data_IF_974838511558
#
_entry.id   IF_974838511558
#
_cell.length_a   1.000
_cell.length_b   1.000
_cell.length_c   1.000
_cell.angle_alpha   90.00
_cell.angle_beta   90.00
_cell.angle_gamma   90.00
#
_symmetry.space_group_name_H-M   'P 1'
#
loop_
_entity.id
_entity.type
_entity.pdbx_description
1 polymer ?
#
# COMPACT_ATOMS: atom_id res chain seq x y z
N UNK A 1 18.07 -2.54 6.21
CA UNK A 1 16.38 -2.20 5.85
C UNK A 1 16.24 -0.86 4.92
N UNK A 2 16.34 -0.81 4.08
CA UNK A 2 15.87 0.70 3.20
C UNK A 2 14.12 0.42 3.49
N UNK A 3 14.04 1.10 4.68
CA UNK A 3 12.46 1.45 5.29
C UNK A 3 11.92 2.46 3.59
N UNK A 4 10.68 1.63 3.22
CA UNK A 4 10.03 2.55 2.11
C UNK A 4 9.09 3.59 2.25
N UNK A 5 9.90 4.09 3.50
CA UNK A 5 8.83 5.53 4.06
C UNK A 5 9.17 6.53 3.50
N UNK A 6 7.96 6.92 3.02
CA UNK A 6 8.00 8.63 2.88
C UNK A 6 7.62 9.25 3.96
N UNK A 7 7.52 10.85 3.97
CA UNK A 7 7.98 11.82 4.94
C UNK A 7 6.76 12.00 5.63
N UNK A 8 5.56 11.55 5.06
CA UNK A 8 4.66 11.41 5.82
C UNK A 8 3.16 9.79 6.44
N UNK A 9 4.02 8.90 5.50
CA UNK A 9 3.30 7.80 5.12
C UNK A 9 3.80 6.42 4.85
N UNK A 10 3.70 5.36 5.23
CA UNK A 10 4.96 4.17 4.69
C UNK A 10 4.29 3.49 2.79
N UNK A 11 5.40 3.28 3.02
CA UNK A 11 5.42 2.64 1.46
C UNK A 11 3.87 1.81 1.01
N UNK A 12 3.66 1.13 1.92
CA UNK A 12 1.90 0.37 1.38
C UNK A 12 0.34 0.95 1.80
N UNK A 13 0.78 2.62 2.03
CA UNK A 13 -0.22 3.52 2.31
C UNK A 13 -1.38 3.59 1.02
N UNK A 14 -2.03 2.77 1.42
CA UNK A 14 -3.35 2.57 0.63
C UNK A 14 -4.55 2.08 0.93
N UNK A 15 -5.28 3.22 1.05
CA UNK A 15 -6.65 3.45 1.47
C UNK A 15 -7.40 2.97 1.06
N UNK A 16 -8.79 2.26 1.65
CA UNK A 16 -9.91 1.87 0.73
C UNK A 16 -11.03 3.14 1.08
N UNK A 17 -11.87 3.23 0.12
CA UNK A 17 -12.72 4.11 -0.04
C UNK A 17 -13.97 3.49 0.24
N UNK A 18 -14.80 3.53 0.92
CA UNK A 18 -15.68 3.00 1.50
C UNK A 18 -17.46 3.69 0.25
N UNK A 19 -17.40 5.29 0.74
CA UNK A 19 -18.15 6.45 0.37
C UNK A 19 -18.10 7.64 -0.43
N UNK A 20 -18.26 8.57 -1.26
CA UNK A 20 -18.15 9.84 -1.21
C UNK A 20 -19.43 10.49 -1.95
N UNK A 21 -19.97 10.83 -0.38
CA UNK A 21 -21.50 11.62 -0.93
C UNK A 21 -21.63 13.15 -0.79
N UNK A 22 -22.94 13.64 -1.29
CA UNK A 22 -23.08 15.23 -1.12
C UNK A 22 -24.40 14.93 -0.17
N UNK A 23 -24.72 15.62 0.90
CA UNK A 23 -25.49 15.66 1.75
C UNK A 23 -26.32 17.76 2.41
N UNK A 24 -27.44 17.64 1.84
CA UNK A 24 -28.13 18.86 1.92
C UNK A 24 -28.83 17.99 3.61
N UNK A 25 -28.37 18.99 4.27
CA UNK A 25 -29.09 18.80 5.64
C UNK A 25 -30.03 19.63 6.05
N UNK A 26 -31.21 19.82 6.26
CA UNK A 26 -32.16 20.40 6.52
C UNK A 26 -32.57 20.11 8.01
N UNK A 27 -32.42 19.66 8.77
CA UNK A 27 -32.44 18.91 10.32
C UNK A 27 -31.69 18.20 10.87
N UNK A 28 -31.60 18.12 12.33
CA UNK A 28 -30.85 17.34 13.03
C UNK A 28 -30.36 15.78 12.76
N UNK A 29 -29.20 15.26 12.26
CA UNK A 29 -29.10 14.22 12.42
C UNK A 29 -28.65 13.49 13.68
N UNK A 30 -28.92 12.19 13.46
CA UNK A 30 -28.95 11.32 15.05
C UNK A 30 -27.66 11.26 15.29
N UNK A 31 -27.20 11.42 16.66
CA UNK A 31 -26.17 11.28 17.70
C UNK A 31 -25.74 9.60 17.04
N UNK A 32 -24.43 9.83 16.54
CA UNK A 32 -24.04 7.92 15.96
C UNK A 32 -21.99 8.08 15.75
N UNK A 33 -21.97 6.92 15.83
CA UNK A 33 -20.52 6.59 15.22
C UNK A 33 -20.23 5.88 14.71
N UNK A 34 -19.03 5.70 13.34
CA UNK A 34 -18.47 4.86 12.71
C UNK A 34 -17.56 4.13 13.70
N UNK A 35 -17.54 2.02 13.46
CA UNK A 35 -16.44 1.87 14.63
C UNK A 35 -15.53 1.08 13.58
N UNK A 36 -15.74 1.32 12.18
CA UNK A 36 -15.04 0.63 11.04
C UNK A 36 -14.08 1.49 10.24
N UNK A 37 -14.45 2.85 10.34
CA UNK A 37 -13.79 3.76 9.70
C UNK A 37 -13.61 4.76 9.56
N UNK A 38 -13.30 5.95 9.32
CA UNK A 38 -12.91 7.14 9.38
C UNK A 38 -13.78 8.35 8.77
N UNK A 39 -14.48 9.03 8.81
CA UNK A 39 -14.70 10.09 8.04
C UNK A 39 -14.74 11.22 7.96
N UNK A 40 -14.37 11.98 6.79
CA UNK A 40 -14.05 13.34 6.88
C UNK A 40 -15.21 13.71 5.95
N UNK A 41 -15.87 14.69 7.00
CA UNK A 41 -17.06 15.97 6.40
C UNK A 41 -16.19 17.07 6.28
N UNK A 42 -16.38 17.42 4.96
CA UNK A 42 -16.04 19.30 3.94
C UNK A 42 -17.52 19.90 4.63
N UNK A 43 -17.29 21.40 4.90
CA UNK A 43 -18.35 21.74 4.62
C UNK A 43 -18.79 22.94 3.82
N UNK A 44 -19.33 22.54 2.69
CA UNK A 44 -19.37 23.02 1.00
C UNK A 44 -20.18 24.53 1.35
N UNK A 45 -20.90 24.77 2.00
CA UNK A 45 -22.06 25.75 2.29
C UNK A 45 -23.00 26.19 3.30
N UNK A 46 -23.23 27.02 4.22
CA UNK A 46 -24.28 27.14 5.04
C UNK A 46 -22.86 27.19 6.42
N UNK A 47 -23.15 27.17 7.77
CA UNK A 47 -23.12 27.18 9.34
C UNK A 47 -24.13 26.50 10.35
N UNK A 48 -23.55 25.89 10.78
CA UNK A 48 -23.85 24.86 11.96
C UNK A 48 -23.25 24.84 12.65
N UNK A 49 -23.75 24.37 13.68
CA UNK A 49 -23.13 23.63 15.67
C UNK A 49 -23.25 22.01 15.04
N UNK A 50 -21.76 21.36 15.35
CA UNK A 50 -21.38 19.68 15.55
C UNK A 50 -21.14 19.73 16.89
N UNK A 51 -22.04 18.09 17.20
CA UNK A 51 -21.49 17.43 18.40
C UNK A 51 -20.39 16.58 18.52
N UNK A 52 -19.43 16.50 18.63
CA UNK A 52 -18.68 15.64 18.75
C UNK A 52 -18.00 15.33 19.91
N UNK A 53 -18.54 14.02 20.32
CA UNK A 53 -18.07 13.64 21.58
C UNK A 53 -19.51 14.53 22.49
N UNK A 54 -18.76 15.07 23.71
CA UNK A 54 -19.47 15.99 24.47
C UNK A 54 -19.22 17.64 24.16
N UNK A 55 -18.28 17.81 23.18
CA UNK A 55 -17.73 18.77 22.66
C UNK A 55 -18.49 19.48 21.16
N UNK A 56 -18.95 20.95 21.79
CA UNK A 56 -19.56 21.90 20.54
C UNK A 56 -18.67 22.34 19.89
N UNK A 57 -18.62 22.21 18.45
CA UNK A 57 -17.75 23.39 17.61
C UNK A 57 -19.09 23.52 16.53
N UNK A 58 -18.52 25.34 16.19
CA UNK A 58 -19.58 26.38 15.48
C UNK A 58 -18.49 25.78 13.84
N UNK A 59 -19.08 25.42 13.08
CA UNK A 59 -18.78 25.03 11.45
C UNK A 59 -19.37 25.83 10.37
N UNK A 60 -18.48 26.12 9.23
CA UNK A 60 -18.53 26.94 8.16
C UNK A 60 -18.31 26.41 7.54
N UNK A 61 -19.03 26.94 6.03
CA UNK A 61 -18.08 26.56 4.51
C UNK A 61 -16.93 26.65 4.44
N UNK A 62 -15.64 25.74 4.23
CA UNK A 62 -14.09 25.31 4.37
C UNK A 62 -13.65 24.97 5.27
N UNK A 63 -14.47 24.27 6.56
CA UNK A 63 -14.05 23.69 7.37
C UNK A 63 -14.28 22.42 7.08
N UNK A 64 -13.11 21.23 7.63
CA UNK A 64 -13.33 19.91 7.61
C UNK A 64 -13.48 19.40 9.03
N UNK A 65 -13.98 18.51 9.00
CA UNK A 65 -14.45 17.73 10.27
C UNK A 65 -13.69 16.16 10.32
N UNK A 66 -13.02 15.98 10.97
CA UNK A 66 -12.49 14.63 11.49
C UNK A 66 -13.30 13.79 12.34
N UNK A 67 -13.86 12.55 11.89
CA UNK A 67 -14.33 11.51 12.82
C UNK A 67 -13.31 10.21 12.53
N UNK A 68 -12.89 10.10 13.58
CA UNK A 68 -12.15 8.78 13.40
C UNK A 68 -12.53 7.85 14.25
N UNK A 69 -12.22 6.65 13.92
CA UNK A 69 -13.24 5.06 14.45
C UNK A 69 -13.82 5.41 15.81
N UNK A 70 -15.20 5.29 16.11
CA UNK A 70 -15.57 5.26 17.69
C UNK A 70 -15.82 6.90 17.52
N UNK A 71 -15.89 7.36 17.31
CA UNK A 71 -16.03 9.03 17.51
C UNK A 71 -17.30 9.55 17.42
N UNK A 72 -18.35 10.02 18.33
CA UNK A 72 -19.58 9.64 18.62
C UNK A 72 -20.01 11.40 17.38
N UNK A 73 -20.55 11.47 16.88
CA UNK A 73 -20.97 13.39 16.00
C UNK A 73 -21.93 13.06 15.72
N UNK A 74 -22.43 14.30 15.72
CA UNK A 74 -23.95 14.84 14.95
C UNK A 74 -24.16 16.29 14.74
N UNK A 75 -24.47 16.25 13.71
CA UNK A 75 -24.96 17.24 13.25
C UNK A 75 -26.21 18.46 14.05
N UNK A 76 -26.06 19.38 14.43
CA UNK A 76 -27.01 19.99 15.76
C UNK A 76 -28.20 21.39 14.64
N UNK A 77 -27.87 20.77 13.84
CA UNK A 77 -28.71 22.43 12.67
C UNK A 77 -30.62 22.44 13.21
N UNK A 78 -30.54 23.04 13.37
CA UNK A 78 -32.17 23.71 14.13
C UNK A 78 -32.87 24.03 12.95
N UNK A 79 -34.31 23.37 13.18
CA UNK A 79 -35.69 23.13 12.31
C UNK A 79 -35.68 25.18 11.99
N UNK A 80 -35.91 25.63 10.70
CA UNK A 80 -35.93 26.80 10.00
C UNK A 80 -34.57 27.37 9.72
N UNK A 81 -33.36 26.88 10.20
CA UNK A 81 -32.23 27.23 9.80
C UNK A 81 -31.85 27.00 8.16
N UNK A 82 -30.59 27.59 7.96
CA UNK A 82 -30.27 27.75 6.79
C UNK A 82 -29.85 26.57 6.40
N UNK A 83 -29.86 25.53 5.37
CA UNK A 83 -29.63 24.42 5.20
C UNK A 83 -28.14 24.26 4.95
N UNK A 84 -27.83 23.25 5.80
CA UNK A 84 -26.11 23.18 5.74
C UNK A 84 -25.50 22.05 4.56
N UNK A 85 -24.98 22.62 3.42
CA UNK A 85 -24.49 20.93 2.30
C UNK A 85 -23.06 20.98 2.91
N UNK A 86 -22.97 19.61 2.75
CA UNK A 86 -21.58 18.74 3.49
C UNK A 86 -21.55 17.75 2.28
N UNK A 87 -19.73 17.42 2.11
CA UNK A 87 -19.45 16.22 1.23
C UNK A 87 -18.50 15.48 2.16
N UNK A 88 -19.32 14.11 2.58
CA UNK A 88 -18.57 13.41 3.52
C UNK A 88 -18.13 12.13 2.28
N UNK A 89 -17.07 11.83 2.98
CA UNK A 89 -16.18 10.26 2.38
C UNK A 89 -15.88 9.38 3.91
N UNK A 90 -16.09 8.30 3.74
CA UNK A 90 -15.48 7.43 5.07
C UNK A 90 -14.66 6.39 3.98
N UNK A 91 -13.49 5.84 4.69
CA UNK A 91 -12.40 5.22 4.66
C UNK A 91 -11.82 4.19 5.60
N UNK A 92 -10.90 3.43 5.42
CA UNK A 92 -9.91 2.68 5.57
C UNK A 92 -8.98 2.32 5.77
N UNK A 93 -7.63 1.22 6.04
CA UNK A 93 -6.76 0.73 5.69
C UNK A 93 -5.51 1.54 5.11
N UNK A 94 -5.31 2.57 6.51
CA UNK A 94 -4.37 3.67 5.92
C UNK A 94 -3.84 4.10 7.77
N UNK A 95 -2.56 4.62 7.37
CA UNK A 95 -1.79 4.79 8.65
C UNK A 95 -0.61 5.94 8.12
N UNK A 96 -0.76 7.24 8.85
CA UNK A 96 0.34 7.76 8.96
C UNK A 96 1.09 7.52 10.14
N UNK A 97 2.48 8.15 9.84
CA UNK A 97 4.14 7.82 10.75
C UNK A 97 3.26 8.80 11.86
N UNK A 98 3.49 8.17 13.24
CA UNK A 98 3.30 8.59 14.62
C UNK A 98 2.36 8.47 14.71
N UNK A 99 0.65 8.17 13.86
CA UNK A 99 -0.28 7.89 14.24
C UNK A 99 -0.96 6.37 14.65
N UNK A 100 -2.06 6.07 15.58
CA UNK A 100 -2.40 4.65 15.31
C UNK A 100 -3.28 4.54 13.94
N UNK A 101 -3.24 3.46 13.70
CA UNK A 101 -3.98 3.07 12.69
C UNK A 101 -5.06 3.36 12.26
N UNK A 102 -5.78 3.86 11.08
CA UNK A 102 -7.18 4.17 10.63
C UNK A 102 -7.23 5.72 11.79
N UNK A 103 -6.46 6.44 12.06
CA UNK A 103 -6.45 7.44 12.76
C UNK A 103 -5.74 8.68 12.46
N UNK A 104 -6.64 9.88 12.04
CA UNK A 104 -6.09 11.04 11.83
C UNK A 104 -6.43 11.93 13.46
N UNK A 105 -4.95 12.46 14.08
CA UNK A 105 -4.80 13.29 15.14
C UNK A 105 -4.72 14.42 14.71
N UNK A 106 -5.18 15.43 15.51
CA UNK A 106 -5.09 16.93 15.22
C UNK A 106 -4.07 17.01 16.28
N UNK A 107 -3.27 18.23 16.04
CA UNK A 107 -2.52 19.11 17.00
C UNK A 107 -3.18 19.35 18.33
N UNK A 108 -4.47 20.04 18.16
CA UNK A 108 -4.87 20.55 19.04
C UNK A 108 -5.94 19.33 19.65
N UNK A 109 -5.66 18.27 19.59
CA UNK A 109 -7.24 17.02 20.11
C UNK A 109 -8.50 17.09 19.78
N UNK A 110 -8.67 18.33 19.05
CA UNK A 110 -9.90 18.28 18.96
C UNK A 110 -10.39 17.77 17.04
N UNK A 111 -11.90 17.97 16.89
CA UNK A 111 -12.09 17.09 15.87
C UNK A 111 -12.62 18.40 13.94
N UNK A 112 -12.14 19.57 14.18
CA UNK A 112 -12.13 21.02 13.11
C UNK A 112 -10.76 21.19 13.27
N UNK A 113 -10.39 21.15 11.44
CA UNK A 113 -9.40 21.76 10.96
C UNK A 113 -10.01 23.03 10.21
N UNK A 114 -9.21 24.32 10.43
CA UNK A 114 -9.61 25.18 9.59
C UNK A 114 -8.86 25.13 8.30
N UNK A 115 -8.86 25.22 7.30
CA UNK A 115 -8.37 25.53 6.42
C UNK A 115 -7.58 26.65 5.62
N UNK A 116 -6.65 26.55 5.18
CA UNK A 116 -5.63 27.80 4.99
C UNK A 116 -6.70 27.79 3.34
N UNK A 117 -6.75 29.27 2.77
CA UNK A 117 -7.50 29.30 1.82
C UNK A 117 -7.30 28.87 0.31
N UNK A 118 -5.73 28.34 0.16
CA UNK A 118 -5.14 27.66 -0.58
C UNK A 118 -5.78 26.22 -0.25
N UNK A 119 -5.86 25.24 0.61
CA UNK A 119 -6.45 24.23 0.87
C UNK A 119 -7.57 24.20 0.79
N UNK A 120 -8.81 25.34 1.14
CA UNK A 120 -10.04 25.19 1.13
C UNK A 120 -10.70 25.02 -1.09
N UNK A 121 -9.66 25.88 -1.91
CA UNK A 121 -10.03 25.79 -2.95
C UNK A 121 -9.85 24.44 -3.43
N UNK A 122 -8.60 23.82 -2.79
CA UNK A 122 -8.05 22.47 -4.00
C UNK A 122 -9.01 21.40 -3.05
N UNK A 123 -9.40 21.23 -1.89
CA UNK A 123 -10.18 20.60 -1.46
C UNK A 123 -11.53 20.36 -1.69
N UNK A 124 -12.21 21.60 -2.01
CA UNK A 124 -13.79 22.02 -2.46
C UNK A 124 -13.68 21.35 -4.05
N UNK A 125 -12.52 21.14 -4.91
CA UNK A 125 -12.53 20.80 -6.18
C UNK A 125 -12.55 19.54 -6.22
N UNK A 126 -11.51 18.78 -5.37
CA UNK A 126 -11.58 16.84 -5.10
C UNK A 126 -12.58 16.86 -4.67
N UNK A 127 -13.25 17.09 -3.58
CA UNK A 127 -14.84 16.92 -3.34
C UNK A 127 -16.46 17.14 -4.35
N UNK A 128 -16.07 17.73 -5.75
CA UNK A 128 -16.98 17.84 -6.78
C UNK A 128 -16.47 16.93 -8.04
N UNK A 129 -15.01 16.92 -7.42
CA UNK A 129 -14.39 15.48 -8.62
C UNK A 129 -14.47 14.51 -8.04
N UNK A 130 -14.58 14.12 -7.00
CA UNK A 130 -15.24 12.32 -6.22
C UNK A 130 -16.83 12.40 -6.58
N UNK A 131 -17.50 13.73 -6.34
CA UNK A 131 -19.17 13.45 -6.24
C UNK A 131 -19.26 13.16 -8.11
N UNK A 132 -18.60 13.57 -9.05
CA UNK A 132 -18.60 13.77 -10.50
C UNK A 132 -18.33 12.56 -10.95
N UNK A 133 -16.98 11.53 -10.53
CA UNK A 133 -16.50 10.19 -10.46
C UNK A 133 -17.53 9.32 -9.92
N UNK A 134 -18.07 9.59 -9.00
CA UNK A 134 -19.32 8.71 -8.11
C UNK A 134 -20.60 8.62 -9.16
N UNK A 135 -21.25 9.63 -9.78
CA UNK A 135 -22.19 9.57 -10.18
C UNK A 135 -21.84 8.93 -12.03
N UNK A 136 -20.80 9.00 -12.07
CA UNK A 136 -20.50 8.66 -13.84
C UNK A 136 -19.99 7.27 -13.55
N UNK A 137 -19.97 6.58 -12.80
CA UNK A 137 -19.39 5.13 -12.84
C UNK A 137 -18.85 4.47 -13.93
N UNK A 138 -17.99 5.13 -14.54
CA UNK A 138 -17.07 4.94 -15.28
C UNK A 138 -16.33 3.94 -14.90
N UNK A 139 -15.38 3.47 -16.05
CA UNK A 139 -14.81 2.06 -15.72
C UNK A 139 -13.15 2.56 -14.92
N UNK A 140 -12.66 1.85 -14.00
CA UNK A 140 -12.17 2.56 -12.85
C UNK A 140 -12.38 3.21 -11.82
N UNK A 141 -13.60 4.02 -11.50
CA UNK A 141 -14.04 4.62 -10.87
C UNK A 141 -13.57 4.45 -9.17
N UNK A 142 -13.34 3.12 -8.98
CA UNK A 142 -12.63 2.93 -7.66
C UNK A 142 -11.23 3.37 -7.22
N UNK A 143 -10.46 3.82 -8.45
CA UNK A 143 -8.97 3.95 -8.12
C UNK A 143 -8.88 5.26 -8.26
N UNK A 144 -10.16 6.09 -9.21
CA UNK A 144 -10.04 7.24 -9.81
C UNK A 144 -10.61 8.09 -8.12
N UNK A 145 -11.41 7.46 -7.29
CA UNK A 145 -11.66 8.00 -5.99
C UNK A 145 -10.62 8.00 -4.91
N UNK A 146 -10.40 6.63 -4.92
CA UNK A 146 -8.97 6.45 -4.19
C UNK A 146 -7.66 7.19 -4.42
N UNK A 147 -7.60 7.50 -5.63
CA UNK A 147 -6.74 8.74 -5.68
C UNK A 147 -6.66 10.21 -5.20
N UNK A 148 -8.05 10.54 -5.73
CA UNK A 148 -8.51 11.77 -4.87
C UNK A 148 -8.74 12.03 -3.55
N UNK A 149 -9.20 10.90 -2.92
CA UNK A 149 -8.76 10.50 -1.71
C UNK A 149 -7.51 10.84 -0.63
N UNK A 150 -6.35 10.18 -1.75
CA UNK A 150 -5.27 10.10 -1.38
C UNK A 150 -4.51 11.53 -1.41
N UNK A 151 -5.15 12.47 -2.67
CA UNK A 151 -4.72 13.65 -2.81
C UNK A 151 -5.19 14.59 -1.46
N UNK A 152 -6.53 14.20 -1.28
CA UNK A 152 -7.56 15.14 0.07
C UNK A 152 -6.76 15.00 1.28
N UNK A 153 -6.53 13.61 1.72
CA UNK A 153 -5.45 13.35 2.78
C UNK A 153 -4.15 13.98 3.02
N UNK A 154 -3.18 14.09 1.96
CA UNK A 154 -2.40 14.77 1.86
C UNK A 154 -2.24 16.50 1.93
N UNK A 155 -3.31 17.04 1.04
CA UNK A 155 -3.85 18.75 1.73
C UNK A 155 -3.87 18.70 2.96
N UNK A 156 -4.59 18.18 3.61
CA UNK A 156 -5.08 17.87 5.02
C UNK A 156 -4.07 17.65 6.10
N UNK A 157 -3.12 16.50 5.67
CA UNK A 157 -2.01 16.43 6.30
C UNK A 157 -0.93 17.77 6.54
N UNK A 158 -1.00 18.29 5.31
CA UNK A 158 -0.02 19.58 5.10
C UNK A 158 -0.72 20.90 5.65
N UNK A 159 -2.09 20.68 6.72
CA UNK A 159 -2.98 21.75 7.29
C UNK A 159 -2.47 21.73 9.12
N UNK A 160 -2.46 19.94 9.02
CA UNK A 160 -1.84 19.57 10.62
C UNK A 160 -1.07 19.75 11.03
N UNK A 161 -0.29 19.23 10.06
CA UNK A 161 1.21 18.86 10.62
C UNK A 161 1.91 20.10 10.72
N UNK A 162 2.28 20.88 11.57
CA UNK A 162 3.70 21.68 11.38
C UNK A 162 4.98 21.70 10.42
N UNK A 163 5.07 21.74 9.57
CA UNK A 163 6.00 21.83 8.47
C UNK A 163 7.72 21.79 9.40
N UNK A 164 7.94 20.41 9.24
CA UNK A 164 9.35 20.65 9.84
C UNK A 164 10.20 21.88 9.22
N UNK A 165 10.75 22.63 9.90
CA UNK A 165 11.95 23.69 9.26
C UNK A 165 12.89 23.43 8.80
N UNK A 166 12.88 22.11 8.41
CA UNK A 166 14.05 21.74 7.68
C UNK A 166 13.25 21.15 6.29
N UNK A 167 13.77 22.07 5.38
CA UNK A 167 13.45 21.48 3.89
C UNK A 167 14.53 20.43 4.15
N UNK A 168 13.29 19.17 4.20
CA UNK A 168 13.86 17.84 3.73
C UNK A 168 14.21 17.95 2.15
N UNK A 169 15.73 17.55 1.39
CA UNK A 169 15.36 17.13 -0.18
C UNK A 169 14.38 16.12 -0.56
N UNK A 170 13.46 17.07 -0.93
CA UNK A 170 12.30 16.13 -1.90
C UNK A 170 12.45 14.83 -1.44
N UNK A 171 11.80 13.58 -1.75
CA UNK A 171 11.73 12.39 -2.04
C UNK A 171 12.62 11.87 -3.48
N UNK A 172 13.64 11.45 -3.07
CA UNK A 172 14.83 10.84 -3.95
C UNK A 172 13.89 9.81 -4.54
N UNK A 173 12.91 10.27 -5.27
CA UNK A 173 11.58 9.38 -6.66
C UNK A 173 12.60 8.64 -7.34
N UNK A 174 14.05 8.35 -7.29
CA UNK A 174 14.97 7.59 -8.14
C UNK A 174 15.02 6.48 -7.51
N UNK A 175 16.01 6.68 -5.85
CA UNK A 175 15.86 5.48 -5.28
C UNK A 175 14.86 4.59 -4.75
N UNK A 176 13.32 5.39 -4.69
CA UNK A 176 12.20 4.82 -3.81
C UNK A 176 11.62 3.80 -5.33
N UNK A 177 11.86 4.76 -6.54
CA UNK A 177 11.42 4.07 -8.23
C UNK A 177 12.46 2.34 -8.06
N UNK A 178 13.43 2.47 -7.53
CA UNK A 178 14.22 1.11 -8.18
C UNK A 178 13.98 0.11 -6.95
N UNK A 179 13.70 0.85 -5.45
CA UNK A 179 13.49 -0.24 -4.48
C UNK A 179 12.33 -1.26 -4.50
N UNK A 180 11.33 -0.36 -5.45
CA UNK A 180 9.78 -1.19 -5.50
C UNK A 180 9.94 -1.74 -6.82
N UNK A 181 10.91 -1.46 -8.06
CA UNK A 181 11.25 -2.17 -9.29
C UNK A 181 11.59 -3.19 -8.94
N UNK A 182 13.14 -3.42 -7.85
CA UNK A 182 13.34 -4.41 -7.12
C UNK A 182 12.86 -5.66 -6.86
N UNK A 183 11.40 -4.81 -5.69
CA UNK A 183 10.69 -5.66 -5.56
C UNK A 183 10.11 -6.46 -6.26
N UNK A 184 9.35 -6.19 -7.20
CA UNK A 184 8.38 -6.26 -7.88
C UNK A 184 8.48 -7.47 -9.07
N UNK A 185 10.43 -7.58 -9.31
CA UNK A 185 10.72 -8.38 -9.89
C UNK A 185 11.67 -9.30 -8.87
N UNK A 186 12.27 -9.43 -8.23
CA UNK A 186 11.84 -10.54 -7.43
C UNK A 186 10.24 -10.90 -6.87
N UNK A 187 9.44 -10.78 -6.85
CA UNK A 187 8.71 -11.63 -6.58
C UNK A 187 7.96 -11.93 -8.15
N UNK A 188 7.90 -11.30 -9.37
CA UNK A 188 7.70 -12.23 -10.65
C UNK A 188 8.37 -13.04 -10.56
N UNK A 189 10.04 -13.48 -9.82
CA UNK A 189 11.25 -14.57 -9.94
C UNK A 189 10.53 -15.61 -9.69
N UNK A 190 9.56 -15.11 -8.19
CA UNK A 190 9.72 -16.34 -7.08
C UNK A 190 7.88 -16.66 -7.45
N UNK A 191 7.05 -16.22 -8.17
CA UNK A 191 6.02 -16.59 -9.03
C UNK A 191 5.95 -17.35 -10.07
N UNK A 192 7.15 -17.17 -11.04
CA UNK A 192 7.05 -17.50 -12.52
C UNK A 192 8.68 -18.22 -12.37
N UNK A 193 9.41 -19.31 -11.29
CA UNK A 193 11.02 -19.56 -11.48
C UNK A 193 10.87 -20.95 -12.39
N UNK A 194 9.96 -21.41 -12.30
CA UNK A 194 9.84 -22.76 -12.87
C UNK A 194 9.75 -22.84 -14.44
N UNK A 195 9.62 -21.45 -15.29
CA UNK A 195 8.75 -20.86 -16.47
C UNK A 195 10.21 -20.27 -16.93
N UNK A 196 10.78 -20.57 -18.24
CA UNK A 196 11.77 -19.83 -19.12
C UNK A 196 12.13 -17.93 -18.95
N UNK A 197 12.79 -17.66 -17.93
CA UNK A 197 12.51 -16.45 -18.05
C UNK A 197 14.19 -15.83 -18.57
N UNK A 198 13.70 -14.99 -19.71
CA UNK A 198 14.83 -14.09 -19.93
C UNK A 198 15.19 -12.90 -19.07
N UNK A 199 15.60 -12.32 -19.34
CA UNK A 199 16.05 -10.48 -18.89
C UNK A 199 14.84 -9.79 -20.10
N UNK A 200 15.22 -9.86 -20.78
CA UNK A 200 14.32 -9.19 -21.79
C UNK A 200 12.38 -9.42 -21.24
N UNK A 201 12.08 -10.36 -21.13
CA UNK A 201 10.72 -10.99 -20.55
C UNK A 201 10.83 -10.03 -19.25
N UNK A 202 11.63 -10.32 -18.26
CA UNK A 202 11.79 -9.11 -16.57
C UNK A 202 11.61 -7.71 -17.41
N UNK A 203 12.45 -7.33 -18.32
CA UNK A 203 12.01 -5.79 -18.89
C UNK A 203 10.99 -5.62 -19.76
N UNK A 204 10.52 -6.30 -20.51
CA UNK A 204 8.85 -5.95 -20.88
C UNK A 204 7.66 -6.29 -20.24
N UNK A 205 8.25 -7.06 -19.02
CA UNK A 205 6.82 -7.08 -17.75
C UNK A 205 7.03 -5.69 -17.26
N UNK A 206 8.29 -5.19 -17.10
CA UNK A 206 8.58 -4.08 -15.79
C UNK A 206 8.39 -2.97 -16.56
N UNK A 207 8.04 -2.76 -17.91
CA UNK A 207 8.34 -1.66 -18.73
C UNK A 207 9.38 -0.66 -18.72
N UNK A 208 10.48 -1.37 -18.42
CA UNK A 208 11.90 -1.02 -17.76
C UNK A 208 13.07 -1.55 -19.16
N UNK A 209 14.12 -0.79 -19.24
CA UNK A 209 15.38 -1.56 -20.18
C UNK A 209 16.39 -2.69 -19.27
N UNK A 210 16.34 -3.90 -20.29
CA UNK A 210 17.62 -4.71 -19.41
C UNK A 210 18.59 -4.28 -19.05
N UNK A 211 18.86 -3.22 -19.48
CA UNK A 211 20.05 -2.61 -19.02
C UNK A 211 19.95 -1.71 -17.82
N UNK A 212 18.87 -0.87 -16.98
CA UNK A 212 18.41 -0.51 -16.18
C UNK A 212 17.79 -1.51 -14.60
N UNK A 213 17.19 -3.02 -15.51
CA UNK A 213 17.28 -3.48 -14.54
C UNK A 213 18.18 -3.94 -14.37
N UNK A 214 19.03 -4.22 -14.89
CA UNK A 214 20.55 -5.12 -14.40
C UNK A 214 20.90 -4.57 -13.42
N UNK A 215 20.86 -2.92 -13.79
CA UNK A 215 21.91 -1.99 -12.50
C UNK A 215 20.79 -1.93 -11.26
N UNK A 216 19.89 -1.94 -10.92
CA UNK A 216 19.31 -1.14 -10.12
C UNK A 216 19.44 -2.71 -9.24
N UNK A 217 18.82 -3.67 -10.02
CA UNK A 217 18.80 -5.17 -9.50
C UNK A 217 20.03 -5.16 -8.61
N UNK A 218 20.86 -5.45 -9.22
CA UNK A 218 22.43 -5.46 -9.01
C UNK A 218 22.58 -4.54 -7.26
N UNK A 219 22.50 -3.28 -7.95
CA UNK A 219 22.51 -2.36 -6.65
C UNK A 219 22.12 -2.74 -5.76
N UNK A 220 20.82 -3.32 -5.30
CA UNK A 220 19.83 -3.20 -4.61
C UNK A 220 20.09 -5.05 -3.90
N UNK A 221 20.58 -5.75 -4.50
CA UNK A 221 20.49 -7.41 -4.10
C UNK A 221 22.12 -8.03 -3.99
N UNK A 222 23.12 -7.57 -4.75
CA UNK A 222 24.57 -7.66 -4.66
C UNK A 222 24.45 -8.53 -6.28
N UNK A 223 23.40 -9.13 -6.77
CA UNK A 223 23.35 -10.03 -7.92
C UNK A 223 23.02 -9.65 -9.11
N UNK A 224 23.29 -10.39 -10.71
CA UNK A 224 22.13 -9.90 -11.31
C UNK A 224 20.20 -11.00 -11.07
N UNK A 225 19.34 -10.18 -11.83
CA UNK A 225 18.21 -10.85 -11.60
C UNK A 225 18.14 -12.37 -12.61
N UNK A 226 18.99 -12.93 -13.01
CA UNK A 226 18.75 -14.52 -13.52
C UNK A 226 20.10 -14.83 -12.65
N UNK A 227 20.97 -14.47 -11.99
CA UNK A 227 21.66 -15.60 -11.13
C UNK A 227 20.78 -15.42 -9.57
N UNK A 228 20.22 -14.59 -9.62
CA UNK A 228 18.89 -14.55 -8.28
C UNK A 228 17.92 -15.70 -8.42
N UNK A 229 17.73 -15.59 -9.76
CA UNK A 229 17.06 -16.89 -10.14
C UNK A 229 17.32 -18.22 -10.25
N UNK A 230 18.13 -18.25 -10.06
CA UNK A 230 19.43 -20.13 -10.37
C UNK A 230 19.24 -20.06 -8.80
N UNK A 231 19.54 -18.79 -7.87
CA UNK A 231 19.44 -19.47 -6.50
C UNK A 231 17.74 -19.79 -5.81
N UNK A 232 16.81 -18.47 -6.26
CA UNK A 232 15.52 -19.62 -6.21
C UNK A 232 15.05 -20.83 -6.58
N UNK A 233 15.49 -20.89 -7.76
CA UNK A 233 15.52 -22.42 -8.58
C UNK A 233 16.39 -23.36 -7.39
N UNK A 234 17.76 -23.50 -7.17
CA UNK A 234 18.39 -24.36 -6.40
C UNK A 234 17.87 -24.66 -4.74
N UNK A 235 17.31 -23.71 -4.20
CA UNK A 235 16.80 -23.29 -3.01
C UNK A 235 15.42 -24.31 -3.19
N UNK A 236 14.64 -24.27 -4.32
CA UNK A 236 13.43 -25.13 -3.75
C UNK A 236 13.49 -26.50 -4.18
N UNK A 237 15.05 -26.69 -5.22
CA UNK A 237 14.82 -27.98 -5.51
C UNK A 237 15.72 -28.68 -4.18
N UNK A 238 16.39 -28.20 -3.44
CA UNK A 238 16.69 -28.52 -2.14
C UNK A 238 15.66 -28.55 -1.16
N UNK A 239 14.50 -27.81 -1.43
CA UNK A 239 12.91 -28.22 0.10
C UNK A 239 12.42 -29.25 -0.81
N UNK A 240 12.32 -29.37 -1.97
CA UNK A 240 11.53 -30.98 -2.77
C UNK A 240 12.71 -31.87 -2.49
N UNK A 241 13.76 -31.88 -2.50
CA UNK A 241 14.85 -33.17 -2.23
C UNK A 241 14.70 -33.80 -0.86
N UNK A 242 14.10 -32.52 -0.25
CA UNK A 242 14.12 -32.97 1.54
C UNK A 242 12.48 -33.28 1.66
N UNK A 243 12.35 -32.88 1.01
CA UNK A 243 9.88 -33.57 1.49
C UNK A 243 10.28 -35.04 0.48
N UNK A 244 11.06 -35.08 -0.52
CA UNK A 244 10.43 -36.30 -1.70
C UNK A 244 11.41 -37.44 -1.48
N UNK A 245 11.39 -38.52 -0.55
CA UNK A 245 12.04 -39.71 -0.58
C UNK A 245 12.04 -40.44 -1.79
N UNK A 246 11.38 -40.17 -2.99
CA UNK A 246 11.22 -40.78 -4.32
C UNK A 246 11.54 -39.46 -5.23
N UNK A 247 11.50 -40.12 -6.64
CA UNK A 247 11.46 -39.40 -7.39
C UNK A 247 12.68 -39.37 -8.48
N UNK A 248 13.12 -39.03 -9.63
CA UNK A 248 13.93 -38.94 -10.59
C UNK A 248 14.88 -37.64 -10.04
N UNK A 249 16.20 -37.09 -10.36
CA UNK A 249 16.41 -35.80 -10.21
C UNK A 249 16.00 -34.84 -11.57
N UNK A 250 16.12 -35.59 -12.52
CA UNK A 250 15.41 -35.25 -13.86
C UNK A 250 14.13 -34.69 -13.67
N UNK A 251 12.90 -35.46 -13.07
CA UNK A 251 11.80 -34.69 -12.86
C UNK A 251 11.97 -33.43 -11.90
N UNK A 252 12.93 -33.35 -10.81
CA UNK A 252 13.27 -32.26 -10.23
C UNK A 252 13.34 -31.06 -10.75
N UNK A 253 14.96 -31.36 -11.86
CA UNK A 253 15.39 -30.27 -12.58
C UNK A 253 14.00 -29.50 -13.13
N UNK A 254 13.38 -30.62 -14.56
CA UNK A 254 12.18 -30.13 -15.05
C UNK A 254 10.98 -29.18 -14.24
N UNK A 255 10.72 -29.72 -13.11
CA UNK A 255 9.61 -29.04 -12.47
C UNK A 255 10.26 -27.50 -11.88
N UNK A 256 11.53 -27.38 -11.73
CA UNK A 256 12.10 -25.97 -11.59
C UNK A 256 12.54 -25.50 -12.32
N UNK A 257 12.02 -25.42 -13.84
CA UNK A 257 12.66 -24.90 -14.55
C UNK A 257 14.12 -24.94 -15.62
N UNK A 258 14.60 -26.53 -15.23
CA UNK A 258 16.23 -26.42 -15.84
C UNK A 258 15.45 -27.94 -17.31
N UNK A 259 15.50 -27.79 -17.87
CA UNK A 259 15.91 -28.75 -19.59
C UNK A 259 16.93 -29.36 -19.25
N UNK A 260 17.89 -28.88 -18.83
CA UNK A 260 19.14 -29.78 -18.83
C UNK A 260 19.45 -30.32 -17.06
N UNK A 261 19.17 -31.48 -17.17
CA UNK A 261 19.37 -32.19 -15.73
C UNK A 261 21.36 -31.87 -15.34
N UNK A 262 21.80 -32.23 -16.41
CA UNK A 262 22.92 -31.96 -16.11
C UNK A 262 24.05 -30.83 -15.59
N UNK A 263 23.35 -29.45 -16.35
CA UNK A 263 23.31 -27.83 -16.16
C UNK A 263 22.67 -27.59 -14.70
N UNK A 264 21.27 -28.77 -14.04
CA UNK A 264 21.18 -28.16 -13.29
C UNK A 264 22.25 -28.95 -11.82
N UNK A 265 22.37 -30.13 -12.03
CA UNK A 265 23.43 -30.69 -11.04
C UNK A 265 24.75 -30.69 -10.48
N UNK A 266 24.75 -29.47 -11.89
CA UNK A 266 26.44 -28.88 -11.57
C UNK A 266 26.48 -27.35 -11.50
N UNK A 267 25.54 -27.03 -11.43
CA UNK A 267 24.75 -25.83 -10.98
C UNK A 267 24.74 -26.07 -9.65
N UNK A 268 23.30 -26.61 -8.32
CA UNK A 268 23.38 -27.60 -7.70
C UNK A 268 24.82 -27.77 -6.34
N UNK A 269 25.69 -28.31 -7.01
CA UNK A 269 26.76 -29.05 -6.72
C UNK A 269 27.68 -27.62 -6.13
N UNK A 270 27.62 -26.53 -7.33
CA UNK A 270 28.76 -25.54 -7.34
C UNK A 270 28.26 -24.74 -6.51
N UNK A 271 26.75 -24.66 -6.07
CA UNK A 271 25.94 -23.80 -4.89
C UNK A 271 26.08 -24.32 -3.16
N UNK A 272 25.90 -25.38 -3.29
CA UNK A 272 25.50 -26.38 -2.28
C UNK A 272 27.07 -27.39 -1.68
N UNK A 273 27.79 -27.17 -2.38
CA UNK A 273 29.10 -28.00 -2.03
C UNK A 273 28.70 -29.79 -3.01
N UNK A 274 27.66 -30.40 -3.24
CA UNK A 274 26.96 -31.91 -2.85
C UNK A 274 26.11 -31.69 -4.01
N UNK A 275 26.36 -33.16 -4.83
CA UNK A 275 25.43 -33.00 -6.01
C UNK A 275 23.95 -33.45 -5.54
N UNK A 276 23.02 -33.30 -6.16
CA UNK A 276 21.56 -33.20 -5.94
C UNK A 276 21.17 -34.76 -5.41
N UNK A 277 21.83 -35.57 -5.95
CA UNK A 277 22.05 -37.17 -5.63
C UNK A 277 22.87 -37.65 -4.17
N UNK A 278 23.48 -36.98 -4.11
CA UNK A 278 24.61 -37.24 -2.91
C UNK A 278 23.88 -36.30 -1.41
N UNK A 279 22.87 -35.13 -1.67
CA UNK A 279 22.32 -34.36 -0.95
C UNK A 279 21.17 -35.53 -0.40
N UNK A 280 20.42 -35.99 -1.45
CA UNK A 280 19.02 -37.00 -1.40
C UNK A 280 19.60 -38.26 -0.63
N UNK A 281 20.87 -38.56 -0.90
CA UNK A 281 21.36 -39.53 0.12
C UNK A 281 21.74 -39.78 1.77
N UNK A 282 22.06 -38.48 1.67
CA UNK A 282 22.50 -37.93 3.30
C UNK A 282 21.06 -37.68 4.40
N UNK A 283 20.41 -37.07 3.28
CA UNK A 283 19.01 -37.14 4.36
C UNK A 283 18.21 -38.10 4.70
N UNK A 284 18.50 -39.10 3.78
CA UNK A 284 17.90 -40.49 3.87
C UNK A 284 18.51 -41.13 5.44
N UNK A 285 19.85 -41.29 4.93
CA UNK A 285 21.16 -41.59 6.38
C UNK A 285 20.48 -40.86 7.56
N UNK A 286 20.21 -39.92 7.48
CA UNK A 286 20.36 -39.22 8.69
C UNK A 286 18.73 -39.32 9.41
N UNK A 287 17.75 -39.25 8.55
CA UNK A 287 16.06 -40.02 9.35
C UNK A 287 16.48 -41.35 10.00
N UNK A 288 17.59 -41.96 8.96
CA UNK A 288 17.47 -43.80 9.22
C UNK A 288 18.48 -43.46 10.56
N UNK A 289 19.10 -42.73 11.32
CA UNK A 289 19.44 -42.94 12.41
C UNK A 289 18.61 -42.22 13.56
N UNK A 290 18.05 -41.41 13.11
CA UNK A 290 17.10 -40.62 14.27
C UNK A 290 16.10 -41.45 14.24
N UNK A 291 15.77 -42.48 13.76
CA UNK A 291 14.32 -43.48 14.26
C UNK A 291 14.97 -44.99 14.88
N UNK A 292 16.24 -44.93 15.23
CA UNK A 292 16.82 -46.07 16.00
C UNK A 292 17.44 -45.62 17.35
#
# INVERSE_FOLDING_TARGET
VGNGDYDLTYSDFNPTVFFASKMRVTKRIAYHAHQDFTELTYILSGTSKYRIDDIYYDVKAGDMIVCNPGVFHQNMLLDGEEPLVEFCTGFTDYQFKNMPENTIQLSNQGHIVHLSSEAKREISRLCYDMLAENEAGQVGKYFMLKAQLIQMLMLLMREVIEAPKVIQKGCNFETYSKSYAVKRIINYLMENYAHKISLDQIAHNMYLSPVYISKIFKEETGESPINYLIKIRLEKAKEILSEREGGSIKNIANEIGYDDVYHFSKLFKKYFGISPQNYRKSLIAQRTTESQ
#
